data_IF_539901945549
#
_entry.id   IF_539901945549
#
_cell.length_a   1.000
_cell.length_b   1.000
_cell.length_c   1.000
_cell.angle_alpha   90.00
_cell.angle_beta   90.00
_cell.angle_gamma   90.00
#
_symmetry.space_group_name_H-M   'P 1'
#
loop_
_entity.id
_entity.type
_entity.pdbx_description
1 polymer ?
#
# COMPACT_ATOMS: atom_id res chain seq x y z
N UNK A 1 28.43 48.27 12.66
CA UNK A 1 28.62 46.80 12.79
C UNK A 1 27.68 46.20 12.67
N UNK A 2 28.07 44.85 12.32
CA UNK A 2 26.70 44.21 11.19
C UNK A 2 26.85 42.94 11.90
N UNK A 3 25.71 42.28 12.96
CA UNK A 3 25.47 40.66 13.20
C UNK A 3 23.65 40.45 12.98
N UNK A 4 23.10 40.27 11.44
CA UNK A 4 22.25 40.20 11.88
C UNK A 4 22.00 38.70 11.63
N UNK A 5 21.61 37.98 12.75
CA UNK A 5 21.90 36.40 13.44
C UNK A 5 20.23 35.71 12.16
N UNK A 6 20.51 35.38 10.94
CA UNK A 6 19.83 34.86 10.24
C UNK A 6 19.81 33.58 10.97
N UNK A 7 18.29 33.23 11.25
CA UNK A 7 17.38 31.92 11.69
C UNK A 7 17.11 31.06 10.44
N UNK A 8 18.44 30.19 9.98
CA UNK A 8 17.36 29.22 8.94
C UNK A 8 16.85 28.33 9.48
N UNK A 9 15.75 28.45 9.84
CA UNK A 9 14.48 27.37 9.76
C UNK A 9 14.42 26.23 8.25
N UNK A 10 15.53 25.60 8.98
CA UNK A 10 15.02 24.31 8.04
C UNK A 10 14.04 23.53 8.13
N UNK A 11 13.05 24.02 7.42
CA UNK A 11 11.77 23.05 7.63
C UNK A 11 11.97 21.81 6.72
N UNK A 12 12.47 20.75 7.67
CA UNK A 12 12.23 19.43 7.14
C UNK A 12 11.14 18.82 6.67
N UNK A 13 10.37 19.55 5.46
CA UNK A 13 9.59 18.69 5.28
C UNK A 13 9.29 17.39 5.10
N UNK A 14 8.73 16.15 5.68
CA UNK A 14 9.47 15.18 5.64
C UNK A 14 8.72 14.83 4.17
N UNK A 15 9.19 15.11 2.87
CA UNK A 15 9.63 14.16 1.53
C UNK A 15 9.60 12.69 1.76
N UNK A 16 8.56 11.93 2.79
CA UNK A 16 8.62 10.46 2.64
C UNK A 16 8.92 10.27 1.25
N UNK A 17 10.10 9.63 1.18
CA UNK A 17 10.71 8.93 -0.22
C UNK A 17 11.01 7.54 0.11
N UNK A 18 10.44 6.56 -0.38
CA UNK A 18 10.49 5.36 -0.51
C UNK A 18 9.55 4.52 0.74
N UNK A 19 8.71 3.58 -0.46
CA UNK A 19 7.28 2.68 -0.13
C UNK A 19 6.95 1.49 -0.63
N UNK A 20 6.10 0.90 -0.34
CA UNK A 20 5.47 -0.61 -1.03
C UNK A 20 4.14 -0.55 -1.49
N UNK A 21 4.08 -0.46 -2.51
CA UNK A 21 2.68 -0.58 -3.19
C UNK A 21 2.02 -2.20 -3.46
N UNK A 22 0.89 -2.49 -3.40
CA UNK A 22 0.07 -3.45 -3.99
C UNK A 22 0.05 -3.17 -5.54
N UNK A 23 0.81 -3.75 -6.36
CA UNK A 23 0.99 -3.76 -7.45
C UNK A 23 -0.13 -4.92 -8.19
N UNK A 24 -0.14 -5.86 -8.32
CA UNK A 24 -1.68 -6.43 -8.51
C UNK A 24 -1.88 -7.55 -7.54
N UNK A 25 -3.32 -7.84 -7.63
CA UNK A 25 -3.77 -8.72 -6.50
C UNK A 25 -4.99 -9.94 -7.59
N UNK A 26 -4.77 -10.57 -7.35
CA UNK A 26 -5.84 -11.46 -8.25
C UNK A 26 -6.84 -12.35 -6.96
N UNK A 27 -8.65 -12.87 -7.50
CA UNK A 27 -9.05 -13.58 -6.30
C UNK A 27 -8.83 -14.93 -6.61
N UNK A 28 -8.66 -15.83 -5.76
CA UNK A 28 -8.90 -17.60 -6.05
C UNK A 28 -9.93 -18.14 -7.02
N UNK A 29 -10.92 -17.34 -7.05
CA UNK A 29 -11.85 -17.79 -8.24
C UNK A 29 -11.49 -16.79 -9.45
N UNK A 30 -10.75 -16.06 -9.74
CA UNK A 30 -9.73 -15.38 -11.18
C UNK A 30 -10.38 -14.14 -10.31
N UNK A 31 -10.02 -12.94 -11.71
CA UNK A 31 -9.90 -11.88 -11.94
C UNK A 31 -8.80 -11.00 -11.31
N UNK A 32 -8.79 -9.66 -11.50
CA UNK A 32 -7.54 -9.22 -11.18
C UNK A 32 -7.56 -7.56 -10.84
N UNK A 33 -7.17 -6.67 -9.70
CA UNK A 33 -6.87 -5.31 -9.61
C UNK A 33 -5.62 -4.93 -9.18
N UNK A 34 -5.79 -3.64 -9.25
CA UNK A 34 -4.40 -2.68 -8.55
C UNK A 34 -4.95 -1.99 -7.48
N UNK A 35 -4.05 -1.42 -6.60
CA UNK A 35 -4.37 -1.04 -5.53
C UNK A 35 -4.56 0.65 -6.26
N UNK A 36 -5.76 1.23 -5.26
CA UNK A 36 -6.73 2.65 -5.93
C UNK A 36 -5.02 3.66 -5.55
N UNK A 37 -4.89 4.53 -6.39
CA UNK A 37 -3.70 5.50 -6.66
C UNK A 37 -2.40 4.77 -7.55
N UNK A 38 -2.54 3.93 -7.97
CA UNK A 38 -2.15 2.78 -9.08
C UNK A 38 -1.77 3.44 -10.52
N UNK A 39 -0.80 4.46 -10.88
CA UNK A 39 -1.46 4.71 -12.20
C UNK A 39 -0.60 3.81 -13.24
N UNK A 40 -0.75 2.56 -13.52
CA UNK A 40 -0.41 1.82 -14.26
C UNK A 40 1.00 1.68 -15.05
N UNK A 41 1.72 1.22 -15.92
CA UNK A 41 2.79 1.37 -16.84
C UNK A 41 3.50 2.69 -16.91
N UNK A 42 2.86 3.90 -16.25
CA UNK A 42 3.26 5.03 -16.34
C UNK A 42 4.24 5.42 -15.14
N UNK A 43 4.40 4.68 -14.33
CA UNK A 43 4.95 4.64 -12.88
C UNK A 43 6.22 3.54 -13.36
N UNK A 44 7.36 4.02 -13.41
CA UNK A 44 8.37 2.65 -13.38
C UNK A 44 8.79 1.85 -12.66
N UNK A 45 8.80 0.88 -12.50
CA UNK A 45 9.13 0.10 -11.40
C UNK A 45 10.68 0.09 -10.97
N UNK A 46 11.79 0.20 -11.81
CA UNK A 46 12.96 0.27 -11.02
C UNK A 46 13.47 1.94 -11.56
N UNK A 47 13.86 2.86 -11.10
CA UNK A 47 14.11 4.43 -11.41
C UNK A 47 14.88 5.08 -9.80
N UNK A 48 14.77 6.29 -10.48
CA UNK A 48 14.67 7.25 -9.18
C UNK A 48 13.65 7.27 -8.35
N UNK A 49 13.74 7.62 -6.68
CA UNK A 49 13.08 7.00 -5.89
C UNK A 49 11.31 8.19 -5.90
N UNK A 50 11.95 9.40 -6.77
CA UNK A 50 11.09 10.86 -6.96
C UNK A 50 10.14 10.66 -8.44
N UNK A 51 10.50 9.44 -8.85
CA UNK A 51 9.46 9.00 -9.90
C UNK A 51 8.94 7.64 -10.12
N UNK A 52 9.69 6.95 -9.10
CA UNK A 52 9.00 5.78 -8.93
C UNK A 52 8.11 4.92 -7.69
N UNK A 53 7.83 6.24 -7.01
CA UNK A 53 7.15 6.11 -5.92
C UNK A 53 5.99 6.84 -5.96
N UNK A 54 5.39 7.86 -7.13
CA UNK A 54 4.41 8.31 -7.15
C UNK A 54 3.13 7.97 -6.93
N UNK A 55 2.65 6.82 -7.15
CA UNK A 55 1.96 5.99 -6.88
C UNK A 55 1.96 4.93 -5.74
N UNK A 56 2.63 4.94 -4.74
CA UNK A 56 2.41 4.19 -3.25
C UNK A 56 1.72 5.15 -2.83
N UNK A 57 0.55 4.20 -2.11
CA UNK A 57 -0.26 4.83 -0.95
C UNK A 57 0.36 4.88 0.32
N UNK A 58 0.02 6.11 0.92
CA UNK A 58 0.68 6.29 2.42
C UNK A 58 -1.25 6.81 3.03
N UNK A 59 -0.97 5.96 4.21
CA UNK A 59 -1.87 6.17 4.74
C UNK A 59 -1.78 6.72 6.74
N UNK A 60 -2.83 7.11 6.80
CA UNK A 60 -2.50 8.20 8.21
C UNK A 60 -2.14 7.92 9.50
N UNK A 61 -2.32 6.21 9.52
CA UNK A 61 -2.07 5.59 10.96
C UNK A 61 -1.71 3.94 10.68
N UNK A 62 -0.97 3.68 11.32
CA UNK A 62 -0.42 2.21 11.27
C UNK A 62 -1.64 0.79 11.33
N UNK A 63 -2.00 1.16 12.17
CA UNK A 63 -3.38 0.59 12.63
C UNK A 63 -4.10 0.20 11.46
N UNK A 64 -4.05 -1.09 10.89
CA UNK A 64 -5.29 -1.47 9.57
C UNK A 64 -6.16 -1.07 9.92
N UNK A 65 -7.58 -1.40 10.95
CA UNK A 65 -8.19 -1.12 11.38
C UNK A 65 -8.92 0.33 11.79
N UNK A 66 -8.51 1.36 10.38
CA UNK A 66 -8.40 2.75 10.73
C UNK A 66 -9.47 3.20 9.29
N UNK A 67 -10.23 3.92 9.49
CA UNK A 67 -10.61 4.42 8.22
C UNK A 67 -9.73 5.06 7.28
N UNK A 68 -10.49 5.25 5.87
CA UNK A 68 -9.75 6.10 4.35
C UNK A 68 -9.20 5.17 4.16
N UNK A 69 -8.87 5.93 2.57
CA UNK A 69 -8.48 5.67 1.32
C UNK A 69 -6.63 5.70 1.17
N UNK A 70 -6.21 6.73 1.85
CA UNK A 70 -4.28 7.08 2.08
C UNK A 70 -4.82 8.11 0.60
N UNK A 71 -3.66 8.40 0.10
CA UNK A 71 -3.39 9.44 -0.28
C UNK A 71 -2.25 8.65 -1.15
N UNK A 72 -1.73 8.92 -2.15
CA UNK A 72 -0.41 9.05 -3.29
C UNK A 72 0.22 10.42 -3.61
N UNK A 73 1.55 10.55 -3.52
CA UNK A 73 2.14 11.50 -4.09
C UNK A 73 1.88 12.13 -5.33
N UNK A 74 1.74 11.35 -6.38
CA UNK A 74 1.41 11.77 -7.93
C UNK A 74 -0.51 11.68 -8.57
N UNK A 75 -1.04 10.97 -7.31
CA UNK A 75 -2.36 11.16 -7.51
C UNK A 75 -3.13 11.77 -6.55
N UNK A 76 -2.58 12.31 -5.46
CA UNK A 76 -3.06 13.00 -4.32
C UNK A 76 -3.93 12.34 -3.52
N UNK A 77 -5.11 12.63 -2.80
CA UNK A 77 -6.29 11.75 -1.94
C UNK A 77 -6.72 10.72 -2.71
N UNK A 78 -6.48 9.56 -2.38
CA UNK A 78 -7.49 8.76 -2.81
C UNK A 78 -9.34 8.49 -2.36
N UNK A 79 -9.66 8.36 -2.87
CA UNK A 79 -11.01 8.72 -2.95
C UNK A 79 -11.59 7.21 -4.21
N UNK A 80 -12.88 6.79 -4.00
CA UNK A 80 -13.44 5.66 -4.18
C UNK A 80 -14.09 5.98 -6.04
N UNK A 81 -14.30 7.23 -6.14
CA UNK A 81 -14.62 7.57 -7.91
C UNK A 81 -13.00 7.57 -8.55
N UNK A 82 -12.09 7.55 -8.00
CA UNK A 82 -10.56 7.09 -8.58
C UNK A 82 -10.72 4.88 -8.70
N UNK A 83 -11.87 4.76 -8.11
CA UNK A 83 -11.76 3.26 -8.96
C UNK A 83 -12.18 2.83 -9.69
N UNK A 84 -13.04 3.82 -10.68
CA UNK A 84 -13.19 3.49 -12.55
C UNK A 84 -11.65 3.70 -13.12
N UNK A 85 -10.55 4.16 -12.46
CA UNK A 85 -8.99 4.02 -13.32
C UNK A 85 -8.55 3.06 -12.67
N UNK A 86 -8.62 2.12 -11.53
CA UNK A 86 -8.12 0.85 -11.29
C UNK A 86 -9.16 -0.55 -12.70
N UNK A 87 -10.53 0.12 -12.74
CA UNK A 87 -11.19 -0.98 -13.94
C UNK A 87 -10.58 -0.69 -14.93
N UNK A 88 -10.06 0.63 -15.41
CA UNK A 88 -9.86 1.07 -16.68
C UNK A 88 -8.25 0.06 -16.93
N UNK A 89 -7.38 -0.25 -15.75
CA UNK A 89 -6.35 -1.03 -15.31
C UNK A 89 -5.72 -2.14 -15.51
N UNK A 90 -7.37 -2.82 -15.09
CA UNK A 90 -6.96 -4.40 -14.59
C UNK A 90 -8.04 -4.83 -15.70
N UNK A 91 -8.86 -4.24 -16.09
CA UNK A 91 -10.27 -4.85 -16.89
C UNK A 91 -11.55 -4.71 -16.26
N UNK A 92 -12.45 -5.44 -16.68
CA UNK A 92 -14.40 -5.47 -16.14
C UNK A 92 -14.53 -6.47 -14.94
N UNK A 93 -13.39 -6.67 -14.49
CA UNK A 93 -13.80 -8.46 -13.27
C UNK A 93 -12.53 -7.87 -12.49
N UNK A 94 -13.58 -7.33 -11.24
CA UNK A 94 -12.77 -7.45 -9.87
C UNK A 94 -12.00 -9.01 -9.97
N UNK A 95 -11.35 -8.77 -8.48
CA UNK A 95 -10.90 -10.24 -8.12
C UNK A 95 -11.76 -10.62 -7.61
N UNK A 96 -12.33 -12.19 -7.81
CA UNK A 96 -13.82 -12.67 -6.99
C UNK A 96 -13.21 -14.14 -6.38
N UNK A 97 -13.33 -13.98 -5.37
CA UNK A 97 -13.38 -14.54 -4.07
C UNK A 97 -14.38 -15.76 -3.90
N UNK A 98 -14.04 -16.62 -2.98
CA UNK A 98 -15.00 -17.56 -3.18
C UNK A 98 -15.59 -17.38 -1.72
N UNK A 99 -16.93 -17.77 -1.53
CA UNK A 99 -18.09 -16.98 -0.08
C UNK A 99 -17.59 -18.21 0.90
N UNK A 100 -17.42 -19.68 0.69
CA UNK A 100 -17.16 -20.68 1.05
C UNK A 100 -15.30 -20.82 1.77
N UNK A 101 -14.85 -19.15 1.66
CA UNK A 101 -13.26 -19.18 2.40
C UNK A 101 -12.28 -19.34 1.26
N UNK A 102 -12.23 -18.31 0.32
CA UNK A 102 -11.87 -17.97 -0.24
C UNK A 102 -10.41 -16.90 -0.12
N UNK A 103 -9.82 -16.81 -1.01
CA UNK A 103 -8.17 -15.88 -1.13
C UNK A 103 -7.77 -14.93 -1.95
N UNK A 104 -7.15 -14.02 -1.23
CA UNK A 104 -6.39 -13.19 -2.47
C UNK A 104 -4.90 -13.54 -2.67
N UNK A 105 -4.14 -13.51 -3.58
CA UNK A 105 -2.87 -13.28 -3.95
C UNK A 105 -2.46 -12.71 -4.83
N UNK A 106 -1.26 -12.26 -5.00
CA UNK A 106 -0.26 -11.32 -5.92
C UNK A 106 0.93 -11.12 -5.40
N UNK A 107 0.98 -9.76 -5.84
CA UNK A 107 2.56 -8.61 -5.56
C UNK A 107 2.40 -7.83 -4.85
N UNK A 108 3.16 -8.06 -3.69
CA UNK A 108 3.91 -6.45 -3.60
C UNK A 108 5.34 -5.79 -3.94
N UNK A 109 5.16 -4.84 -4.73
CA UNK A 109 6.58 -4.07 -4.93
C UNK A 109 7.16 -3.26 -3.86
N UNK A 110 7.72 -3.32 -3.52
CA UNK A 110 8.86 -2.72 -2.20
C UNK A 110 9.98 -2.41 -3.62
N UNK A 111 9.85 -0.84 -3.75
CA UNK A 111 10.54 0.41 -4.40
C UNK A 111 11.56 0.84 -2.95
N UNK A 112 11.74 0.31 -1.47
CA UNK A 112 12.88 0.53 -0.80
C UNK A 112 12.67 0.00 0.58
N UNK A 113 13.42 -0.06 1.42
CA UNK A 113 13.72 -0.94 2.48
C UNK A 113 12.45 -1.01 3.20
N UNK A 114 11.71 0.26 3.85
CA UNK A 114 10.92 0.72 4.53
C UNK A 114 9.25 0.56 4.32
N UNK A 115 9.30 0.18 3.16
CA UNK A 115 7.83 -0.55 2.32
C UNK A 115 7.69 -1.98 2.92
N UNK A 116 8.42 -2.83 3.27
CA UNK A 116 8.43 -4.44 3.40
C UNK A 116 7.39 -4.13 4.71
N UNK A 117 7.22 -5.88 4.83
CA UNK A 117 6.30 -5.99 5.75
C UNK A 117 6.77 -6.31 7.24
N UNK A 118 6.20 -6.83 7.97
CA UNK A 118 5.05 -7.53 8.10
C UNK A 118 3.58 -6.81 7.49
N UNK A 119 2.91 -7.46 6.84
CA UNK A 119 1.46 -6.90 6.62
C UNK A 119 0.39 -6.81 6.69
N UNK A 120 -1.01 -6.28 7.21
CA UNK A 120 -2.23 -6.73 7.80
C UNK A 120 -3.33 -6.46 6.82
N UNK A 121 -4.16 -6.98 6.49
CA UNK A 121 -5.32 -7.10 5.41
C UNK A 121 -6.59 -6.83 6.10
N UNK A 122 -7.48 -6.00 6.10
CA UNK A 122 -8.88 -6.11 6.88
C UNK A 122 -9.64 -5.14 5.46
N UNK A 123 -11.03 -6.40 5.45
CA UNK A 123 -11.82 -6.29 4.50
C UNK A 123 -13.14 -5.12 5.28
N UNK A 124 -13.28 -4.46 4.17
CA UNK A 124 -14.35 -3.47 4.77
C UNK A 124 -15.85 -3.93 3.70
N UNK A 125 -16.78 -4.48 4.60
CA UNK A 125 -18.10 -5.16 3.76
C UNK A 125 -18.86 -4.55 3.00
N UNK A 126 -18.83 -2.94 3.52
CA UNK A 126 -19.35 -2.00 2.70
C UNK A 126 -18.82 -1.28 1.66
N UNK A 127 -17.37 -1.38 1.55
CA UNK A 127 -17.10 -1.04 0.24
C UNK A 127 -17.00 0.79 0.39
N UNK A 128 -16.72 0.73 1.49
CA UNK A 128 -17.08 2.85 1.60
C UNK A 128 -15.74 3.63 1.87
N UNK A 129 -14.74 2.18 2.92
CA UNK A 129 -13.33 2.54 3.13
C UNK A 129 -13.45 2.92 4.72
N UNK A 130 -14.77 1.88 5.50
CA UNK A 130 -14.93 1.73 6.81
C UNK A 130 -14.17 0.55 7.67
N UNK A 131 -12.78 0.99 7.67
CA UNK A 131 -12.33 -0.60 7.98
C UNK A 131 -11.74 -0.54 9.35
N UNK A 132 -12.29 0.36 10.35
CA UNK A 132 -12.51 0.78 11.36
C UNK A 132 -13.23 -0.31 12.08
N UNK A 133 -14.88 -0.66 11.29
CA UNK A 133 -15.57 -1.79 11.43
C UNK A 133 -15.56 -3.09 10.72
N UNK A 134 -14.39 -2.78 10.23
CA UNK A 134 -13.54 -4.40 9.12
C UNK A 134 -13.72 -5.25 9.98
N UNK A 135 -13.63 -6.88 9.00
CA UNK A 135 -12.88 -7.81 9.43
C UNK A 135 -11.64 -8.16 9.19
N UNK A 136 -10.77 -8.78 10.02
CA UNK A 136 -8.87 -9.03 9.68
C UNK A 136 -9.38 -10.06 8.90
N UNK A 137 -8.19 -9.97 7.70
CA UNK A 137 -8.07 -11.04 6.24
C UNK A 137 -7.16 -11.48 7.07
N UNK A 138 -6.83 -13.06 6.86
CA UNK A 138 -5.29 -13.80 7.39
C UNK A 138 -4.34 -13.54 6.72
N UNK A 139 -3.10 -13.14 6.55
CA UNK A 139 -2.28 -12.63 5.75
C UNK A 139 -1.60 -13.91 5.73
N UNK A 140 -1.42 -15.06 4.82
CA UNK A 140 -1.38 -16.26 4.58
C UNK A 140 0.19 -16.51 3.93
N UNK A 141 0.76 -15.38 3.16
CA UNK A 141 2.09 -14.98 2.24
C UNK A 141 2.37 -13.79 2.65
N UNK A 142 3.60 -13.25 3.37
CA UNK A 142 3.72 -12.53 4.27
C UNK A 142 4.87 -12.02 3.01
N UNK A 143 5.02 -10.57 2.84
CA UNK A 143 5.96 -9.96 2.28
C UNK A 143 7.30 -9.91 4.03
N UNK A 144 8.50 -10.57 3.26
CA UNK A 144 9.33 -10.51 4.13
C UNK A 144 9.92 -8.65 4.98
N UNK A 145 10.14 -8.73 6.41
CA UNK A 145 10.81 -8.01 6.62
C UNK A 145 10.35 -7.88 8.11
N UNK A 146 10.86 -6.44 8.71
CA UNK A 146 10.47 -6.23 10.37
C UNK A 146 9.83 -5.16 10.73
N UNK A 147 8.96 -5.36 11.52
CA UNK A 147 8.31 -3.47 11.47
C UNK A 147 8.44 -2.43 10.24
N UNK A 148 7.98 -3.00 9.21
CA UNK A 148 8.01 -2.58 8.04
C UNK A 148 9.13 -2.48 7.43
N UNK A 149 10.30 -2.73 7.56
CA UNK A 149 11.61 -3.20 6.98
C UNK A 149 12.66 -4.16 6.85
N UNK A 150 12.98 -3.94 5.75
CA UNK A 150 13.81 -5.24 5.12
C UNK A 150 15.23 -4.75 4.92
N UNK A 151 16.03 -5.62 5.06
CA UNK A 151 17.65 -5.52 5.00
C UNK A 151 17.99 -4.47 3.63
N UNK A 152 18.71 -3.79 3.34
CA UNK A 152 19.31 -2.84 1.97
C UNK A 152 20.52 -4.30 1.57
N UNK A 153 20.70 -3.82 0.16
CA UNK A 153 21.07 -5.04 -0.36
C UNK A 153 22.83 -4.52 0.18
N UNK A 154 22.75 -3.57 0.65
CA UNK A 154 24.30 -2.98 0.79
C UNK A 154 24.48 -2.70 2.03
N UNK A 155 25.18 -2.93 3.18
CA UNK A 155 25.09 -2.31 4.49
C UNK A 155 25.93 -0.61 4.45
N UNK A 156 25.08 0.16 4.57
CA UNK A 156 25.71 1.55 4.51
C UNK A 156 26.91 1.46 5.70
N UNK A 157 27.85 2.27 5.60
CA UNK A 157 29.05 2.69 5.73
C UNK A 157 28.51 3.23 7.38
N UNK A 158 29.82 3.39 8.31
CA UNK A 158 29.60 4.00 9.50
C UNK A 158 29.03 5.15 9.82
N UNK A 159 29.47 6.35 8.60
CA UNK A 159 28.81 7.64 8.62
C UNK A 159 27.81 7.71 7.63
N UNK A 160 27.16 6.93 7.16
CA UNK A 160 25.93 6.96 6.57
C UNK A 160 24.80 6.90 7.68
N UNK A 161 25.26 5.48 8.58
CA UNK A 161 24.29 4.75 9.54
C UNK A 161 24.13 5.93 10.73
N UNK A 162 24.96 6.86 11.18
CA UNK A 162 25.26 7.56 12.20
C UNK A 162 24.58 9.34 11.69
N UNK A 163 24.47 9.46 10.12
CA UNK A 163 23.69 10.73 9.49
C UNK A 163 21.79 10.02 9.40
N UNK A 164 21.80 9.12 9.54
CA UNK A 164 20.63 8.03 9.23
C UNK A 164 19.73 8.41 10.37
N UNK A 165 20.57 8.15 11.61
CA UNK A 165 20.02 8.15 13.20
C UNK A 165 20.38 9.09 13.45
N UNK A 166 20.67 10.45 13.31
CA UNK A 166 20.73 12.26 13.51
C UNK A 166 20.14 13.01 12.79
N UNK A 167 19.11 12.01 11.76
CA UNK A 167 17.91 12.52 10.65
C UNK A 167 18.49 13.06 9.36
N UNK A 168 19.95 13.25 9.23
CA UNK A 168 20.34 13.98 8.36
C UNK A 168 20.17 13.56 6.68
N UNK A 169 20.05 12.13 6.84
CA UNK A 169 19.54 11.42 5.63
C UNK A 169 18.74 10.15 5.79
N UNK A 170 18.41 10.27 4.59
CA UNK A 170 17.06 9.56 4.50
C UNK A 170 17.07 8.28 5.08
N UNK A 171 16.17 7.69 5.48
CA UNK A 171 16.34 6.04 6.46
C UNK A 171 16.65 5.29 5.37
N UNK A 172 15.77 4.89 4.19
CA UNK A 172 16.11 3.63 3.35
C UNK A 172 16.27 4.27 2.27
N UNK A 173 16.43 2.55 1.93
CA UNK A 173 17.29 2.27 0.51
C UNK A 173 16.29 1.83 -0.49
N UNK A 174 16.93 1.82 -1.82
CA UNK A 174 16.36 1.72 -3.29
C UNK A 174 16.62 0.02 -2.95
N UNK A 175 15.35 -0.44 -2.98
CA UNK A 175 16.04 -2.33 -3.22
C UNK A 175 15.12 -2.59 -4.66
N UNK A 176 14.07 -2.43 -4.97
CA UNK A 176 13.17 -2.63 -5.93
C UNK A 176 12.98 -4.34 -5.95
N UNK A 177 12.21 -4.59 -5.26
CA UNK A 177 11.94 -6.37 -4.74
C UNK A 177 10.42 -6.41 -5.21
N UNK A 178 9.87 -7.59 -6.33
CA UNK A 178 8.89 -7.87 -5.86
C UNK A 178 8.72 -9.37 -4.91
N UNK A 179 7.86 -9.27 -4.01
CA UNK A 179 7.16 -10.00 -3.30
C UNK A 179 5.74 -11.12 -3.57
N UNK A 180 5.80 -12.03 -3.18
CA UNK A 180 4.55 -12.78 -3.24
C UNK A 180 3.67 -12.26 -1.94
N UNK A 181 2.33 -11.93 -1.70
CA UNK A 181 1.46 -11.65 -0.51
C UNK A 181 0.28 -12.43 -1.11
N UNK A 182 -0.43 -12.86 0.09
CA UNK A 182 -1.51 -14.00 0.06
C UNK A 182 -2.03 -13.58 1.15
N UNK A 183 -3.47 -13.14 1.17
CA UNK A 183 -4.94 -13.17 2.30
C UNK A 183 -5.69 -14.12 2.23
N UNK A 184 -6.28 -15.03 3.61
CA UNK A 184 -7.46 -15.65 3.54
C UNK A 184 -8.94 -14.59 3.79
N UNK A 185 -9.60 -14.61 3.06
CA UNK A 185 -10.86 -13.53 3.62
C UNK A 185 -11.90 -14.28 4.14
N UNK A 186 -12.26 -14.01 5.24
CA UNK A 186 -13.58 -14.91 6.23
C UNK A 186 -14.39 -15.09 5.67
N UNK A 187 -15.03 -16.50 5.91
CA UNK A 187 -15.75 -17.56 5.32
C UNK A 187 -17.41 -16.25 5.64
N UNK A 188 -18.40 -16.55 4.39
CA UNK A 188 -19.55 -15.65 4.94
C UNK A 188 -19.12 -14.57 4.82
N UNK A 189 -18.42 -13.60 4.05
CA UNK A 189 -17.95 -12.32 3.78
C UNK A 189 -19.02 -12.13 2.57
N UNK A 190 -19.75 -10.55 2.89
CA UNK A 190 -20.74 -10.25 2.18
C UNK A 190 -20.79 -9.13 1.94
N UNK A 191 -20.54 -8.82 0.29
CA UNK A 191 -19.93 -7.64 0.25
C UNK A 191 -21.35 -6.64 -0.26
N UNK A 192 -21.40 -5.37 -0.29
CA UNK A 192 -22.98 -4.34 -0.49
C UNK A 192 -22.18 -3.30 -1.31
N UNK A 193 -20.43 -2.82 -1.41
CA UNK A 193 -20.69 -1.52 -1.69
C UNK A 193 -20.53 -1.45 -3.18
N UNK A 194 -20.38 -0.53 -3.96
CA UNK A 194 -20.24 0.33 -5.01
C UNK A 194 -19.55 1.01 -5.43
N UNK A 195 -18.28 0.38 -6.45
CA UNK A 195 -17.16 1.29 -7.13
C UNK A 195 -16.94 1.33 -8.11
N UNK A 196 -16.14 2.04 -8.98
CA UNK A 196 -15.96 1.66 -10.03
C UNK A 196 -17.11 0.79 -11.42
N UNK A 197 -18.42 0.80 -11.30
CA UNK A 197 -19.23 0.83 -12.10
C UNK A 197 -19.73 -1.15 -11.69
N UNK A 198 -19.16 -1.67 -10.88
CA UNK A 198 -19.09 -2.71 -10.00
C UNK A 198 -20.16 -3.06 -9.17
N UNK A 199 -20.88 -3.24 -8.26
CA UNK A 199 -21.73 -3.99 -7.64
C UNK A 199 -21.10 -5.47 -6.53
N UNK A 200 -21.47 -4.90 -5.70
CA UNK A 200 -21.26 -6.23 -4.21
C UNK A 200 -19.82 -6.34 -3.96
N UNK A 201 -19.13 -4.91 -3.61
CA UNK A 201 -17.70 -4.53 -3.73
C UNK A 201 -17.34 -4.50 -2.50
N UNK A 202 -16.53 -5.49 -2.02
CA UNK A 202 -15.76 -5.27 -0.71
C UNK A 202 -14.62 -4.38 -1.11
N UNK A 203 -14.15 -3.45 0.07
CA UNK A 203 -12.53 -2.84 -0.26
C UNK A 203 -12.16 -3.63 0.78
N UNK A 204 -10.54 -3.80 0.18
CA UNK A 204 -9.49 -5.00 1.33
C UNK A 204 -8.36 -3.88 1.80
N UNK A 205 -8.11 -2.98 2.68
CA UNK A 205 -6.76 -2.56 2.82
C UNK A 205 -6.04 -3.10 3.23
N UNK A 206 -4.89 -2.82 2.21
CA UNK A 206 -3.12 -3.55 2.92
C UNK A 206 -2.91 -2.96 3.51
N UNK A 207 -1.81 -2.71 4.17
CA UNK A 207 -1.33 -1.96 5.44
C UNK A 207 0.22 -2.51 5.90
N UNK A 208 1.54 -1.84 5.82
CA UNK A 208 2.75 -2.24 6.71
C UNK A 208 2.55 -1.68 7.40
N UNK A 209 3.33 -2.03 8.93
CA UNK A 209 3.90 -1.11 10.27
C UNK A 209 4.32 0.05 10.14
N UNK A 210 4.99 0.50 8.94
CA UNK A 210 5.97 1.68 8.46
C UNK A 210 5.89 3.01 9.76
N UNK A 211 6.44 3.23 10.43
CA UNK A 211 6.49 4.61 11.05
C UNK A 211 6.79 5.99 10.39
N UNK A 212 7.79 5.54 9.54
CA UNK A 212 7.98 6.40 8.16
C UNK A 212 6.44 6.77 7.75
N UNK A 213 5.77 6.19 7.24
CA UNK A 213 4.17 6.08 6.63
C UNK A 213 3.45 4.54 6.42
N UNK A 214 2.65 4.54 7.45
CA UNK A 214 2.56 3.25 6.78
C UNK A 214 1.77 3.06 5.52
N UNK A 215 2.64 2.20 4.55
CA UNK A 215 2.58 1.80 2.96
C UNK A 215 1.42 0.79 3.04
N UNK A 216 1.06 0.72 1.56
CA UNK A 216 0.29 -0.39 1.00
C UNK A 216 -0.51 -0.19 -0.15
N UNK A 217 -2.06 0.11 -0.02
CA UNK A 217 -2.86 -0.14 -0.69
C UNK A 217 -4.79 -0.43 -0.75
N UNK A 218 -5.29 -0.01 -1.37
CA UNK A 218 -6.69 -0.52 -1.33
C UNK A 218 -6.90 -0.86 -2.40
N UNK A 219 -7.79 -2.19 -2.48
CA UNK A 219 -8.24 -3.43 -3.39
C UNK A 219 -9.70 -3.57 -3.43
N UNK A 220 -10.00 -3.56 -4.41
CA UNK A 220 -11.49 -3.69 -4.72
C UNK A 220 -11.78 -5.81 -5.06
N UNK A 221 -12.85 -6.29 -4.10
CA UNK A 221 -12.86 -7.04 -4.65
C UNK A 221 -14.74 -7.72 -4.39
N UNK A 222 -14.95 -8.97 -5.02
CA UNK A 222 -16.04 -9.60 -5.14
C UNK A 222 -16.33 -10.80 -4.78
N UNK A 223 -17.17 -11.22 -3.51
CA UNK A 223 -17.77 -12.56 -3.59
C UNK A 223 -18.42 -13.25 -4.48
N UNK A 224 -18.00 -14.60 -5.18
CA UNK A 224 -18.44 -15.46 -5.84
C UNK A 224 -19.12 -17.02 -4.90
N UNK A 225 -19.84 -17.75 -5.78
CA UNK A 225 -20.30 -19.04 -5.34
C UNK A 225 -21.33 -18.56 -4.39
N UNK A 226 -22.51 -18.43 -4.39
CA UNK A 226 -23.21 -19.14 -3.04
C UNK A 226 -23.97 -20.57 -3.44
#
# INVERSE_FOLDING_TARGET
>A
MFTKAILLALAASPLVAAHGKVAVITGNAGGNTTALGIQGGIVPGPGKNSVTEVDTTVFKSTKAATDGLGKTTGGGKNTLAKMTAVMAQSGSTLPQVSTSGGSISGTIHIVTTDGAGPYTAIVDPTGTGAFSTGTTATVTTQVPGNKGNIAAPKQRGLVTRTLVNLGIVKRASNVNEDHAFAASIPAGTTCTGTVGGQTGVCLVKIVNPSNAGPFGGVIAIQMTGA
#
